data_IF_081669007575
#
_entry.id   IF_081669007575
#
_cell.length_a   1.000
_cell.length_b   1.000
_cell.length_c   1.000
_cell.angle_alpha   90.00
_cell.angle_beta   90.00
_cell.angle_gamma   90.00
#
_symmetry.space_group_name_H-M   'P 1'
#
loop_
_entity.id
_entity.type
_entity.pdbx_description
1 polymer ?
#
# COMPACT_ATOMS: atom_id res chain seq x y z
N UNK A 1 2.23 -3.32 10.74
CA UNK A 1 1.21 -2.08 10.26
C UNK A 1 2.15 -0.91 10.65
N UNK A 2 1.55 0.75 11.03
CA UNK A 2 2.30 1.78 10.86
C UNK A 2 2.48 2.02 12.62
N UNK A 3 2.79 1.09 13.36
CA UNK A 3 2.60 1.27 14.92
C UNK A 3 3.92 1.98 15.34
N UNK A 4 5.14 1.94 14.63
CA UNK A 4 6.16 2.92 14.62
C UNK A 4 6.57 3.60 13.80
N UNK A 5 6.38 4.78 12.93
CA UNK A 5 6.74 5.56 12.10
C UNK A 5 7.16 7.00 12.48
N UNK A 6 8.24 7.21 12.17
CA UNK A 6 9.00 8.35 12.18
C UNK A 6 10.45 8.76 11.90
N UNK A 7 10.87 10.31 11.57
CA UNK A 7 11.40 10.56 10.93
C UNK A 7 13.48 9.90 11.45
N UNK A 8 13.09 9.35 13.10
CA UNK A 8 14.27 8.79 13.40
C UNK A 8 14.18 7.42 12.62
N UNK A 9 13.23 6.65 12.80
CA UNK A 9 13.53 5.46 11.92
C UNK A 9 13.80 5.38 10.45
N UNK A 10 13.47 6.76 9.73
CA UNK A 10 13.82 6.78 8.58
C UNK A 10 15.17 6.85 8.17
N UNK A 11 15.97 6.88 9.08
CA UNK A 11 17.60 7.29 8.69
C UNK A 11 18.14 5.87 8.90
N UNK A 12 17.07 4.74 9.08
CA UNK A 12 18.12 3.14 9.22
C UNK A 12 17.27 2.78 8.08
N UNK A 13 16.18 3.10 7.65
CA UNK A 13 14.57 1.95 6.98
C UNK A 13 14.20 3.20 5.79
N UNK A 14 14.83 3.16 4.86
CA UNK A 14 14.15 4.16 3.57
C UNK A 14 12.52 4.25 3.11
N UNK A 15 11.82 3.10 3.91
CA UNK A 15 10.58 2.76 3.78
C UNK A 15 10.09 2.19 5.06
N UNK A 16 8.44 2.00 5.42
CA UNK A 16 7.34 1.47 6.07
C UNK A 16 6.68 0.83 5.37
N UNK A 17 5.78 -0.03 6.36
CA UNK A 17 4.42 -0.62 6.31
C UNK A 17 3.84 0.44 6.29
N UNK A 18 2.53 1.26 6.32
CA UNK A 18 1.48 2.18 6.58
C UNK A 18 0.43 1.25 7.53
N UNK A 19 0.43 0.36 7.39
CA UNK A 19 -0.60 -0.25 7.66
C UNK A 19 -1.20 -1.84 7.34
N UNK A 20 -1.72 -2.50 8.34
CA UNK A 20 -2.01 -3.88 7.74
C UNK A 20 -3.52 -3.97 7.09
N UNK A 21 -4.27 -2.74 7.29
CA UNK A 21 -4.99 -3.13 6.08
C UNK A 21 -4.69 -2.54 5.01
N UNK A 22 -5.00 -3.65 4.01
CA UNK A 22 -5.11 -3.46 2.88
C UNK A 22 -6.23 -3.45 1.88
N UNK A 23 -7.34 -2.96 2.43
CA UNK A 23 -7.97 -2.39 1.71
C UNK A 23 -8.18 -1.16 0.65
N UNK A 24 -8.64 -1.49 -0.60
CA UNK A 24 -7.87 -0.57 -1.32
C UNK A 24 -8.49 1.37 -0.84
N UNK A 25 -10.28 0.81 -0.43
CA UNK A 25 -10.73 2.16 0.04
C UNK A 25 -10.10 2.58 1.06
N UNK A 26 -9.88 2.11 2.43
CA UNK A 26 -9.32 2.43 3.35
C UNK A 26 -8.29 3.24 3.03
N UNK A 27 -7.21 2.50 2.19
CA UNK A 27 -5.89 3.10 1.83
C UNK A 27 -6.00 4.37 1.34
N UNK A 28 -7.01 4.35 0.76
CA UNK A 28 -7.17 6.01 0.16
C UNK A 28 -6.02 7.14 1.53
N UNK A 29 -7.47 6.91 2.03
CA UNK A 29 -7.35 7.71 3.64
C UNK A 29 -5.68 7.93 4.12
N UNK A 30 -6.11 6.18 5.05
CA UNK A 30 -4.40 6.23 5.31
C UNK A 30 -3.25 6.81 4.51
N UNK A 31 -3.40 6.40 3.07
CA UNK A 31 -1.72 6.95 2.48
C UNK A 31 -1.92 8.53 2.31
N UNK A 32 -3.35 9.15 1.84
CA UNK A 32 -3.68 10.55 2.24
C UNK A 32 -2.87 10.97 3.92
N UNK A 33 -3.20 10.66 4.75
CA UNK A 33 -2.85 10.96 6.10
C UNK A 33 -1.40 11.03 5.93
N UNK A 34 -0.33 9.90 5.71
CA UNK A 34 0.86 9.50 5.66
C UNK A 34 1.67 11.01 4.43
N UNK A 35 1.12 10.97 3.19
CA UNK A 35 1.80 12.10 2.55
C UNK A 35 1.74 13.60 2.83
N UNK A 36 1.23 14.15 4.39
CA UNK A 36 1.03 15.48 4.61
C UNK A 36 2.59 15.43 5.41
N UNK A 37 3.00 13.93 6.01
CA UNK A 37 4.28 14.08 6.36
C UNK A 37 5.55 13.32 5.87
N UNK A 38 5.22 12.22 5.41
CA UNK A 38 6.39 11.08 4.33
C UNK A 38 5.90 11.32 3.28
N UNK A 39 7.47 11.24 2.45
CA UNK A 39 7.42 11.51 1.07
C UNK A 39 7.02 9.91 0.67
N UNK A 40 5.85 10.10 -0.77
CA UNK A 40 5.48 9.34 -1.36
C UNK A 40 6.38 7.76 -1.30
N UNK A 41 7.45 8.20 -1.93
CA UNK A 41 8.85 6.69 -1.81
C UNK A 41 8.75 6.14 -1.15
N UNK A 42 8.35 6.61 0.57
CA UNK A 42 9.03 5.88 1.92
C UNK A 42 7.47 5.31 2.34
N UNK A 43 5.98 5.21 1.48
CA UNK A 43 5.06 4.49 1.87
C UNK A 43 4.66 2.91 0.92
N UNK A 44 5.10 2.32 2.19
CA UNK A 44 4.81 0.68 1.19
C UNK A 44 3.55 0.65 1.18
N UNK A 45 2.51 0.35 -0.15
CA UNK A 45 1.42 -0.11 -0.40
C UNK A 45 1.19 -1.08 -1.26
N UNK A 46 0.99 -2.52 -0.80
CA UNK A 46 0.97 -3.71 -1.48
C UNK A 46 -0.49 -4.05 -2.05
N UNK A 47 -0.91 -4.54 -3.05
CA UNK A 47 -1.87 -5.07 -3.63
C UNK A 47 -2.27 -6.32 -2.99
N UNK A 48 -3.26 -6.51 -2.22
CA UNK A 48 -3.66 -7.73 -1.51
C UNK A 48 -4.52 -8.48 -2.48
N UNK A 49 -5.68 -9.74 -1.88
CA UNK A 49 -6.68 -10.92 -1.89
C UNK A 49 -8.07 -9.51 -0.90
N UNK A 50 -7.63 -8.02 -0.44
CA UNK A 50 -8.16 -7.54 0.47
C UNK A 50 -9.37 -6.52 -0.05
N UNK A 51 -10.87 -6.82 -0.38
CA UNK A 51 -11.77 -5.63 -0.50
C UNK A 51 -12.20 -6.05 -1.63
N UNK A 52 -13.18 -5.19 -2.44
CA UNK A 52 -14.32 -5.72 -3.40
C UNK A 52 -13.77 -5.03 -4.54
N UNK A 53 -13.12 -3.85 -4.27
CA UNK A 53 -12.67 -3.29 -5.91
C UNK A 53 -12.11 -3.96 -6.99
N UNK A 54 -11.85 -3.80 -7.97
CA UNK A 54 -10.73 -4.15 -9.19
C UNK A 54 -9.63 -4.65 -9.10
N UNK A 55 -8.91 -4.91 -9.34
CA UNK A 55 -7.93 -5.21 -8.97
C UNK A 55 -7.48 -3.90 -9.19
N UNK A 56 -7.28 -3.42 -11.11
CA UNK A 56 -7.03 -2.32 -11.51
C UNK A 56 -7.01 -1.20 -10.49
N UNK A 57 -8.04 -1.02 -9.62
CA UNK A 57 -8.49 -0.12 -8.56
C UNK A 57 -7.93 -0.25 -7.55
N UNK A 58 -7.46 -1.70 -7.10
CA UNK A 58 -6.76 -1.51 -5.79
C UNK A 58 -5.18 -1.23 -6.15
N UNK A 59 -4.70 -1.82 -7.57
CA UNK A 59 -3.16 -1.32 -7.85
C UNK A 59 -3.22 0.01 -8.32
N UNK A 60 -4.34 0.63 -8.58
CA UNK A 60 -4.32 2.73 -8.82
C UNK A 60 -4.21 3.40 -7.95
N UNK A 61 -4.72 2.70 -6.31
CA UNK A 61 -4.42 3.20 -5.07
C UNK A 61 -3.23 2.96 -4.61
N UNK A 62 -2.20 1.76 -4.73
CA UNK A 62 -1.01 1.44 -4.29
C UNK A 62 -0.34 2.05 -5.03
N UNK A 63 -0.36 2.59 -6.79
CA UNK A 63 0.73 3.52 -7.06
C UNK A 63 0.45 4.85 -7.03
N UNK A 64 -0.02 5.06 -5.28
CA UNK A 64 0.30 6.38 -5.24
C UNK A 64 1.85 6.62 -3.92
N UNK A 65 1.57 5.53 -3.88
CA UNK A 65 3.19 5.13 -2.93
C UNK A 65 3.97 4.11 -3.68
N UNK A 66 4.96 3.41 -2.68
CA UNK A 66 5.69 2.41 -3.09
C UNK A 66 4.93 1.12 -3.41
N UNK A 67 4.93 0.99 -5.01
CA UNK A 67 3.99 -0.41 -5.18
C UNK A 67 4.28 -1.75 -5.05
N UNK A 68 3.82 -2.81 -4.67
CA UNK A 68 4.01 -4.11 -4.28
C UNK A 68 2.84 -5.10 -4.32
N UNK A 69 2.97 -6.24 -4.32
CA UNK A 69 2.15 -7.35 -4.77
C UNK A 69 2.06 -8.37 -3.72
N UNK A 70 1.10 -8.38 -2.90
CA UNK A 70 0.82 -9.63 -1.71
C UNK A 70 -0.59 -10.12 -1.97
N UNK A 71 -0.37 -10.72 -3.42
CA UNK A 71 -1.48 -11.77 -4.16
C UNK A 71 -1.20 -12.94 -4.14
N UNK A 72 -2.22 -14.04 -4.07
CA UNK A 72 -2.35 -15.29 -4.64
C UNK A 72 -2.60 -15.05 -6.82
N UNK A 73 -1.16 -14.82 -6.74
CA UNK A 73 -1.21 -14.88 -8.01
C UNK A 73 -1.63 -16.06 -9.02
N UNK A 74 -1.49 -17.32 -8.50
CA UNK A 74 -2.34 -18.69 -9.11
C UNK A 74 -3.70 -18.90 -8.80
N UNK A 75 -4.66 -17.68 -8.67
CA UNK A 75 -5.91 -17.44 -8.64
C UNK A 75 -6.75 -16.18 -9.17
N UNK A 76 -5.77 -15.83 -9.54
CA UNK A 76 -6.38 -14.56 -10.71
C UNK A 76 -6.94 -14.80 -11.93
N UNK A 77 -8.10 -14.42 -12.67
CA UNK A 77 -8.35 -14.69 -14.03
C UNK A 77 -7.47 -14.18 -15.00
N UNK A 78 -7.45 -15.10 -15.89
CA UNK A 78 -6.51 -15.12 -16.97
C UNK A 78 -6.37 -13.65 -17.45
N UNK A 79 -7.35 -12.96 -17.22
CA UNK A 79 -7.45 -11.42 -18.05
C UNK A 79 -6.33 -10.32 -16.80
N UNK A 80 -6.53 -10.86 -15.48
CA UNK A 80 -6.04 -9.88 -14.69
C UNK A 80 -4.43 -10.87 -14.10
N UNK A 81 -4.19 -11.61 -14.80
CA UNK A 81 -2.66 -12.00 -14.59
C UNK A 81 -1.92 -11.04 -15.53
#
# INVERSE_FOLDING_TARGET
>A
GGGRIDYGVLQYFTEFWPSDNTDGLERIFIQWSYSFFFPAVSICNHVTDWGKQSLKFRTDVAMMGKLGYDIVVSKLDENEL
#
